data_IF_799949996351
#
_entry.id   IF_799949996351
#
_cell.length_a   1.000
_cell.length_b   1.000
_cell.length_c   1.000
_cell.angle_alpha   90.00
_cell.angle_beta   90.00
_cell.angle_gamma   90.00
#
_symmetry.space_group_name_H-M   'P 1'
#
loop_
_entity.id
_entity.type
_entity.pdbx_description
1 polymer ?
#
# COMPACT_ATOMS: atom_id res chain seq x y z
N UNK A 1 -4.25 -13.34 -13.04
CA UNK A 1 -2.73 -12.92 -12.73
C UNK A 1 -2.42 -14.18 -11.95
N UNK A 2 -1.24 -14.89 -12.18
CA UNK A 2 -0.96 -15.83 -11.38
C UNK A 2 0.09 -15.82 -10.58
N UNK A 3 0.33 -15.97 -9.29
CA UNK A 3 1.18 -15.58 -8.23
C UNK A 3 2.00 -16.78 -8.32
N UNK A 4 3.11 -16.67 -8.05
CA UNK A 4 4.61 -17.64 -7.84
C UNK A 4 4.96 -17.36 -6.54
N UNK A 5 4.87 -18.40 -5.69
CA UNK A 5 5.86 -17.91 -4.05
C UNK A 5 7.19 -18.89 -3.92
N UNK A 6 7.35 -19.83 -4.88
CA UNK A 6 7.92 -21.00 -4.96
C UNK A 6 8.64 -20.80 -6.56
N UNK A 7 9.87 -20.41 -6.76
CA UNK A 7 10.55 -20.11 -7.85
C UNK A 7 11.14 -21.55 -8.22
N UNK A 8 11.71 -22.44 -6.87
CA UNK A 8 12.35 -24.01 -7.07
C UNK A 8 10.82 -24.76 -7.69
N UNK A 9 9.53 -24.49 -7.56
CA UNK A 9 8.49 -25.11 -8.39
C UNK A 9 7.74 -25.00 -9.33
N UNK A 10 8.68 -23.81 -9.69
CA UNK A 10 7.72 -22.98 -11.21
C UNK A 10 8.08 -23.86 -12.12
N UNK A 11 7.05 -24.22 -12.57
CA UNK A 11 7.01 -25.20 -13.86
C UNK A 11 8.12 -23.79 -14.88
N UNK A 12 8.46 -24.67 -15.75
CA UNK A 12 9.18 -24.03 -17.50
C UNK A 12 8.06 -22.52 -17.74
N UNK A 13 8.80 -21.25 -16.93
CA UNK A 13 7.99 -20.59 -17.28
C UNK A 13 8.05 -19.59 -18.74
N UNK A 14 7.17 -18.96 -19.47
CA UNK A 14 7.22 -19.08 -20.69
C UNK A 14 8.51 -17.28 -20.62
N UNK A 15 8.57 -17.25 -22.26
CA UNK A 15 9.65 -16.36 -22.26
C UNK A 15 8.86 -14.88 -21.81
N UNK A 16 9.51 -13.81 -20.69
CA UNK A 16 8.61 -12.95 -20.16
C UNK A 16 9.51 -11.86 -20.07
N UNK A 17 8.73 -10.41 -20.35
CA UNK A 17 9.44 -8.69 -19.99
C UNK A 17 9.08 -9.16 -18.27
N UNK A 18 10.08 -8.54 -17.72
CA UNK A 18 10.14 -8.42 -16.07
C UNK A 18 10.33 -7.52 -15.78
N UNK A 19 9.89 -6.55 -14.95
CA UNK A 19 10.62 -5.35 -14.00
C UNK A 19 10.49 -5.96 -12.37
N UNK A 20 11.63 -5.48 -11.40
CA UNK A 20 11.67 -5.68 -10.41
C UNK A 20 11.94 -5.09 -9.53
N UNK A 21 10.78 -4.90 -8.04
CA UNK A 21 11.18 -4.08 -7.03
C UNK A 21 10.27 -4.54 -6.08
N UNK A 22 10.04 -3.69 -4.83
CA UNK A 22 9.44 -3.85 -3.56
C UNK A 22 7.75 -3.18 -4.26
N UNK A 23 7.69 -2.41 -4.78
CA UNK A 23 6.26 -1.93 -5.06
C UNK A 23 5.41 -1.62 -3.77
N UNK A 24 6.06 -0.93 -2.84
CA UNK A 24 5.00 -0.67 -1.55
C UNK A 24 4.20 0.54 -1.80
N UNK A 25 2.58 0.49 -1.96
CA UNK A 25 2.24 1.26 -2.34
C UNK A 25 1.37 1.70 -3.44
N UNK A 26 1.98 0.59 -4.89
CA UNK A 26 1.94 0.60 -5.94
C UNK A 26 1.50 1.97 -6.93
N UNK A 27 2.06 2.81 -6.41
CA UNK A 27 1.98 4.51 -6.56
C UNK A 27 1.95 4.76 -8.55
N UNK A 28 1.84 5.93 -8.70
CA UNK A 28 1.81 6.38 -9.86
C UNK A 28 2.78 5.81 -10.72
N UNK A 29 3.78 5.94 -10.33
CA UNK A 29 5.78 5.74 -10.74
C UNK A 29 5.77 4.37 -10.96
N UNK A 30 4.71 3.27 -10.08
CA UNK A 30 4.96 2.43 -10.11
C UNK A 30 4.47 1.52 -11.40
N UNK A 31 2.75 1.98 -11.39
CA UNK A 31 1.91 1.58 -11.94
C UNK A 31 2.21 2.06 -13.70
N UNK A 32 3.14 3.33 -14.02
CA UNK A 32 3.38 3.95 -14.90
C UNK A 32 4.62 2.73 -15.51
N UNK A 33 5.63 2.05 -14.72
CA UNK A 33 6.37 1.37 -14.84
C UNK A 33 5.80 -0.26 -15.62
N UNK A 34 4.61 -0.52 -14.77
CA UNK A 34 3.88 -1.71 -15.01
C UNK A 34 3.45 -1.42 -16.28
N UNK A 35 2.61 -0.37 -16.45
CA UNK A 35 1.62 -0.25 -17.90
C UNK A 35 2.74 -0.46 -19.07
N UNK A 36 3.96 0.17 -18.82
CA UNK A 36 5.01 0.21 -20.05
C UNK A 36 5.85 -1.06 -20.08
N UNK A 37 5.76 -2.27 -19.12
CA UNK A 37 6.19 -3.52 -19.13
C UNK A 37 5.06 -4.17 -20.04
N UNK A 38 4.03 -3.85 -19.47
CA UNK A 38 2.59 -4.77 -20.50
C UNK A 38 2.46 -4.50 -21.97
N UNK A 39 3.22 -2.97 -22.05
CA UNK A 39 3.09 -3.09 -23.57
C UNK A 39 3.98 -3.31 -24.17
N UNK A 40 5.26 -3.42 -23.99
CA UNK A 40 6.53 -4.00 -24.21
C UNK A 40 6.47 -5.42 -24.14
N UNK A 41 5.96 -6.10 -23.60
CA UNK A 41 6.05 -7.78 -23.48
C UNK A 41 4.85 -7.72 -24.56
N UNK A 42 3.54 -7.04 -24.67
CA UNK A 42 2.80 -7.53 -25.65
C UNK A 42 3.28 -7.15 -27.13
N UNK A 43 4.42 -6.05 -27.72
CA UNK A 43 4.80 -5.99 -28.36
C UNK A 43 6.21 -7.20 -29.08
N UNK A 44 6.86 -7.49 -28.04
CA UNK A 44 7.88 -8.71 -27.97
C UNK A 44 6.85 -9.89 -28.05
N UNK A 45 5.88 -9.93 -27.69
CA UNK A 45 4.96 -11.03 -27.81
C UNK A 45 5.42 -12.03 -26.36
N UNK A 46 6.01 -11.61 -25.31
CA UNK A 46 6.11 -11.90 -24.26
C UNK A 46 5.09 -11.94 -23.21
N UNK A 47 5.00 -12.74 -22.08
CA UNK A 47 4.72 -12.45 -20.87
C UNK A 47 5.17 -11.59 -19.76
N UNK A 48 3.93 -10.69 -19.32
CA UNK A 48 4.35 -9.39 -18.46
C UNK A 48 4.58 -10.35 -17.26
N UNK A 49 5.58 -10.07 -16.32
CA UNK A 49 6.09 -10.47 -15.19
C UNK A 49 6.42 -9.54 -13.78
N UNK A 50 5.88 -8.90 -12.67
CA UNK A 50 6.27 -8.65 -11.80
C UNK A 50 6.86 -9.28 -10.55
N UNK A 51 7.95 -9.20 -10.43
CA UNK A 51 9.25 -9.60 -9.32
C UNK A 51 9.16 -8.39 -8.30
N UNK A 52 8.81 -9.11 -6.92
CA UNK A 52 8.43 -8.35 -5.71
C UNK A 52 9.48 -9.49 -4.21
N UNK A 53 9.00 -8.96 -3.38
CA UNK A 53 9.69 -9.69 -2.13
C UNK A 53 8.64 -9.78 -1.40
N UNK A 54 8.77 -10.89 -0.25
CA UNK A 54 8.02 -11.15 1.02
C UNK A 54 8.06 -9.96 1.82
N UNK A 55 9.00 -9.32 2.01
CA UNK A 55 9.32 -8.38 3.06
C UNK A 55 10.39 -7.32 2.65
N UNK A 56 10.33 -6.50 3.46
CA UNK A 56 11.64 -5.21 3.03
C UNK A 56 12.78 -5.99 2.84
N UNK A 57 14.19 -5.17 2.10
CA UNK A 57 15.22 -5.63 2.37
C UNK A 57 15.90 -5.67 3.71
N UNK A 58 15.98 -4.02 4.02
CA UNK A 58 16.03 -3.87 5.63
C UNK A 58 15.64 -4.29 6.50
N UNK A 59 14.71 -5.36 6.68
CA UNK A 59 14.32 -6.10 7.37
C UNK A 59 14.81 -7.43 7.91
N UNK A 60 15.54 -7.87 6.73
CA UNK A 60 16.82 -8.99 6.82
C UNK A 60 18.06 -7.93 7.68
N UNK A 61 18.29 -7.68 7.67
CA UNK A 61 19.62 -6.62 7.89
C UNK A 61 19.44 -5.90 9.48
N UNK A 62 18.26 -5.28 9.93
CA UNK A 62 18.22 -4.98 10.79
C UNK A 62 16.56 -5.58 11.36
N UNK A 63 16.81 -6.43 12.49
CA UNK A 63 15.65 -6.75 13.44
C UNK A 63 14.69 -6.10 14.03
N UNK A 64 15.29 -4.36 14.28
CA UNK A 64 14.48 -3.71 15.35
C UNK A 64 13.35 -2.59 13.98
N UNK A 65 14.11 -2.66 13.05
CA UNK A 65 13.37 -2.30 11.96
C UNK A 65 11.86 -2.61 11.71
N UNK A 66 11.02 -1.38 11.71
CA UNK A 66 9.81 -1.82 11.76
C UNK A 66 8.99 -1.03 10.38
N UNK A 67 8.80 -1.39 9.54
CA UNK A 67 8.27 -1.22 8.48
C UNK A 67 7.22 -0.37 8.38
N UNK A 68 6.91 0.79 7.79
CA UNK A 68 6.01 1.54 7.73
C UNK A 68 5.12 1.17 6.12
N UNK A 69 4.47 -0.07 6.26
CA UNK A 69 3.94 0.00 5.07
C UNK A 69 2.55 0.58 4.28
N UNK A 70 2.71 0.98 2.72
CA UNK A 70 1.77 1.69 2.27
C UNK A 70 0.88 0.65 1.89
N UNK A 71 0.86 -0.64 1.51
CA UNK A 71 0.19 -1.67 1.14
C UNK A 71 0.57 -2.56 2.06
N UNK A 72 -0.14 -3.47 2.40
CA UNK A 72 -0.24 -5.28 3.01
C UNK A 72 0.15 -6.11 1.32
N UNK A 73 0.87 -7.24 1.73
CA UNK A 73 1.10 -8.11 0.64
C UNK A 73 0.20 -8.43 0.38
N UNK A 74 -1.29 -8.30 0.44
CA UNK A 74 -2.40 -9.17 -0.21
C UNK A 74 -2.73 -7.62 -0.61
N UNK A 75 -2.82 -6.42 -0.29
CA UNK A 75 -3.21 -5.03 -0.86
C UNK A 75 -2.65 -5.10 -2.29
N UNK A 76 -0.75 -4.81 -1.96
CA UNK A 76 0.05 -4.99 -3.28
C UNK A 76 -0.66 -6.30 -4.18
N UNK A 77 -0.80 -7.05 -3.84
CA UNK A 77 -1.27 -8.15 -5.03
C UNK A 77 -2.75 -8.05 -5.60
N UNK A 78 -3.70 -7.46 -4.75
CA UNK A 78 -4.72 -6.87 -5.54
C UNK A 78 -4.65 -5.49 -6.56
N UNK A 79 -3.39 -5.00 -5.90
CA UNK A 79 -3.49 -3.93 -6.66
C UNK A 79 -2.60 -3.78 -8.42
N UNK A 80 -1.51 -5.33 -8.05
CA UNK A 80 -1.25 -5.75 -9.48
C UNK A 80 -2.10 -6.64 -10.35
N UNK A 81 -2.85 -7.03 -9.36
CA UNK A 81 -3.76 -7.78 -10.45
C UNK A 81 -4.61 -7.21 -11.30
N UNK A 82 -5.24 -5.67 -10.63
CA UNK A 82 -5.73 -4.85 -11.56
C UNK A 82 -5.22 -4.13 -12.77
N UNK A 83 -3.83 -3.79 -12.64
CA UNK A 83 -2.85 -3.88 -13.97
C UNK A 83 -2.96 -4.60 -15.08
N UNK A 84 -3.50 -5.84 -14.78
CA UNK A 84 -3.23 -6.86 -15.92
C UNK A 84 -2.13 -7.74 -16.27
N UNK A 85 -1.52 -7.71 -15.18
CA UNK A 85 0.00 -8.54 -15.60
C UNK A 85 -0.29 -10.13 -15.63
N UNK A 86 0.47 -10.98 -16.22
CA UNK A 86 0.24 -12.36 -16.33
C UNK A 86 0.91 -13.07 -14.76
N UNK A 87 1.95 -12.42 -14.65
CA UNK A 87 2.41 -13.56 -13.54
C UNK A 87 3.42 -12.00 -12.31
N UNK A 88 2.49 -12.55 -11.02
CA UNK A 88 3.55 -12.20 -10.06
C UNK A 88 4.35 -12.98 -9.32
N UNK A 89 5.63 -12.83 -9.19
CA UNK A 89 6.50 -13.75 -8.37
C UNK A 89 6.89 -12.80 -6.88
N UNK A 90 6.82 -13.57 -5.86
CA UNK A 90 6.82 -13.22 -4.81
C UNK A 90 8.22 -13.50 -4.37
N UNK A 91 9.23 -13.37 -4.54
CA UNK A 91 11.06 -13.98 -3.59
C UNK A 91 11.49 -13.58 -2.68
N UNK A 92 11.35 -14.95 -1.75
CA UNK A 92 11.03 -15.17 0.06
C UNK A 92 12.74 -14.28 -0.01
N UNK A 93 13.09 -12.94 0.65
CA UNK A 93 14.43 -12.32 0.59
C UNK A 93 15.19 -13.02 1.56
N UNK A 94 15.69 -13.73 1.47
CA UNK A 94 16.65 -14.60 2.38
C UNK A 94 18.03 -13.84 2.41
N UNK A 95 19.43 -13.93 3.20
CA UNK A 95 20.44 -14.14 3.14
C UNK A 95 20.91 -14.66 1.61
N UNK A 96 20.82 -15.79 1.44
CA UNK A 96 21.43 -16.17 -0.41
C UNK A 96 21.07 -14.96 -1.11
N UNK A 97 20.14 -15.14 -1.35
CA UNK A 97 19.34 -13.93 -2.43
C UNK A 97 19.89 -12.41 -2.40
N UNK A 98 19.92 -11.72 -1.33
CA UNK A 98 20.82 -10.95 -0.52
C UNK A 98 22.52 -11.13 -0.78
N UNK A 99 22.88 -11.92 -1.04
CA UNK A 99 23.97 -12.01 -0.81
C UNK A 99 24.64 -12.29 -2.85
N UNK A 100 23.57 -12.09 -3.68
CA UNK A 100 23.79 -12.65 -5.03
C UNK A 100 24.29 -11.07 -5.48
N UNK A 101 25.20 -11.37 -6.88
CA UNK A 101 25.58 -9.93 -7.13
C UNK A 101 24.58 -9.71 -8.26
N UNK A 102 24.50 -8.68 -8.83
CA UNK A 102 23.72 -8.21 -9.93
C UNK A 102 23.88 -9.47 -10.94
N UNK A 103 24.52 -9.79 -11.38
CA UNK A 103 25.21 -10.82 -12.49
C UNK A 103 24.71 -11.74 -12.06
N UNK A 104 24.81 -12.50 -10.85
CA UNK A 104 23.98 -13.62 -10.57
C UNK A 104 23.06 -13.77 -10.33
N UNK A 105 22.71 -13.08 -10.09
CA UNK A 105 20.79 -12.59 -9.27
C UNK A 105 20.30 -12.64 -11.17
N UNK A 106 20.78 -12.10 -12.21
CA UNK A 106 20.11 -11.93 -13.55
C UNK A 106 20.36 -13.27 -13.78
N UNK A 107 21.48 -13.95 -13.13
CA UNK A 107 21.91 -14.96 -14.33
C UNK A 107 20.70 -16.47 -13.60
N UNK A 108 21.07 -16.88 -12.25
CA UNK A 108 20.31 -17.55 -11.69
C UNK A 108 18.72 -17.47 -11.50
N UNK A 109 18.52 -16.41 -11.22
CA UNK A 109 17.16 -15.79 -10.81
C UNK A 109 16.14 -15.25 -12.20
N UNK A 110 16.84 -14.70 -12.99
CA UNK A 110 15.87 -13.93 -14.10
C UNK A 110 15.87 -15.26 -14.86
N UNK A 111 17.30 -15.49 -15.46
CA UNK A 111 17.23 -15.81 -16.88
C UNK A 111 17.22 -17.79 -16.44
N UNK A 112 17.82 -18.44 -15.57
CA UNK A 112 17.44 -19.82 -15.71
C UNK A 112 16.34 -20.36 -14.73
N UNK A 113 15.36 -19.66 -13.76
CA UNK A 113 15.03 -19.83 -13.17
C UNK A 113 13.22 -19.19 -13.87
N UNK A 114 13.22 -17.85 -14.09
CA UNK A 114 11.85 -17.18 -15.06
C UNK A 114 12.18 -16.98 -16.63
N UNK A 115 12.83 -17.66 -16.93
CA UNK A 115 12.51 -17.25 -18.30
C UNK A 115 12.86 -15.76 -18.78
N UNK A 116 13.45 -14.75 -18.34
CA UNK A 116 12.77 -13.59 -18.58
C UNK A 116 14.16 -12.95 -19.82
N UNK A 117 13.47 -12.94 -20.98
CA UNK A 117 14.15 -12.07 -22.35
C UNK A 117 13.99 -10.94 -22.49
N UNK A 118 13.31 -9.60 -21.42
CA UNK A 118 13.16 -8.82 -21.16
C UNK A 118 13.49 -7.89 -19.71
N UNK A 119 13.90 -7.01 -19.24
CA UNK A 119 13.74 -6.56 -18.20
C UNK A 119 14.13 -5.29 -17.83
N UNK A 120 12.66 -4.44 -17.50
CA UNK A 120 12.95 -3.20 -17.08
C UNK A 120 13.11 -2.58 -16.07
N UNK A 121 14.16 -1.72 -15.76
CA UNK A 121 14.68 -1.02 -14.55
C UNK A 121 14.00 -0.01 -14.28
N UNK A 122 13.26 0.03 -13.19
CA UNK A 122 12.92 1.75 -12.75
C UNK A 122 14.14 2.48 -12.36
N UNK A 123 14.03 3.57 -12.51
CA UNK A 123 14.93 5.00 -12.78
C UNK A 123 15.86 4.85 -11.90
N UNK A 124 15.60 5.20 -10.47
CA UNK A 124 16.78 4.89 -9.23
C UNK A 124 16.85 3.00 -8.88
N UNK A 125 16.30 2.06 -9.56
CA UNK A 125 16.04 0.76 -8.90
C UNK A 125 17.55 0.27 -9.03
N UNK A 126 18.38 -0.35 -8.15
CA UNK A 126 19.23 -0.92 -7.95
C UNK A 126 19.26 -2.44 -7.27
N UNK A 127 19.81 -3.38 -7.25
CA UNK A 127 19.64 -4.36 -7.41
C UNK A 127 21.03 -5.45 -7.21
N UNK A 128 21.09 -6.27 -6.79
CA UNK A 128 22.55 -6.44 -6.58
C UNK A 128 23.04 -6.41 -4.87
N UNK A 129 23.97 -7.05 -4.16
CA UNK A 129 24.22 -7.44 -2.80
C UNK A 129 25.22 -5.94 -2.61
N UNK A 130 25.92 -5.38 -3.12
CA UNK A 130 26.74 -4.25 -2.97
C UNK A 130 25.90 -2.65 -3.30
N UNK A 131 24.62 -3.40 -4.54
CA UNK A 131 24.14 -1.70 -5.05
C UNK A 131 24.99 -1.02 -5.97
N UNK A 132 26.32 -1.56 -6.05
CA UNK A 132 27.64 -0.87 -6.81
C UNK A 132 27.13 -0.52 -8.18
N UNK A 133 26.66 -1.86 -8.69
CA UNK A 133 25.97 -1.44 -10.40
C UNK A 133 25.53 -0.23 -10.56
N UNK A 134 25.37 0.38 -11.91
CA UNK A 134 24.58 1.21 -12.69
C UNK A 134 23.79 0.33 -13.40
N UNK A 135 22.89 0.91 -14.60
CA UNK A 135 22.50 0.97 -15.68
C UNK A 135 23.36 0.09 -16.98
N UNK A 136 24.24 0.81 -16.81
CA UNK A 136 25.15 0.20 -17.83
C UNK A 136 25.78 -1.11 -18.15
N UNK A 137 25.91 -1.21 -16.16
CA UNK A 137 26.69 -2.55 -15.72
C UNK A 137 25.38 -3.94 -16.44
N UNK A 138 24.05 -3.19 -16.10
CA UNK A 138 22.99 -4.46 -15.86
C UNK A 138 22.49 -4.54 -17.87
N UNK A 139 22.95 -3.38 -18.82
CA UNK A 139 23.10 -3.78 -19.90
C UNK A 139 24.18 -4.92 -20.60
N UNK A 140 25.21 -4.84 -19.74
CA UNK A 140 26.25 -5.64 -20.00
C UNK A 140 25.89 -7.23 -19.79
N UNK A 141 25.31 -7.28 -18.61
CA UNK A 141 25.67 -8.26 -18.20
C UNK A 141 24.10 -8.62 -18.85
N UNK A 142 23.27 -7.98 -19.50
CA UNK A 142 22.08 -8.70 -20.17
C UNK A 142 22.55 -9.07 -21.43
N UNK A 143 23.56 -8.24 -22.55
CA UNK A 143 23.96 -8.86 -23.39
C UNK A 143 24.74 -10.31 -23.28
N UNK A 144 25.47 -10.58 -22.27
CA UNK A 144 26.43 -12.01 -22.17
C UNK A 144 25.03 -12.73 -22.19
N UNK A 145 23.93 -12.53 -21.29
CA UNK A 145 23.07 -13.52 -20.90
C UNK A 145 21.52 -13.56 -21.68
N UNK A 146 21.59 -12.66 -23.14
CA UNK A 146 20.77 -12.98 -23.43
C UNK A 146 19.28 -12.21 -23.33
N UNK A 147 19.08 -11.26 -22.21
CA UNK A 147 18.36 -10.39 -21.39
C UNK A 147 18.54 -9.03 -22.05
N UNK A 148 17.50 -8.28 -22.82
CA UNK A 148 17.23 -6.83 -23.54
C UNK A 148 16.89 -6.17 -22.14
N UNK A 149 17.92 -5.19 -22.17
CA UNK A 149 17.56 -4.21 -20.53
C UNK A 149 17.12 -2.89 -21.13
N UNK A 150 16.15 -2.22 -20.67
CA UNK A 150 15.18 -1.14 -20.60
C UNK A 150 15.50 -0.33 -19.59
N UNK A 151 15.45 1.04 -19.54
CA UNK A 151 15.21 1.68 -18.70
C UNK A 151 14.21 2.24 -18.40
N UNK A 152 13.49 2.72 -17.36
CA UNK A 152 12.21 3.47 -17.08
C UNK A 152 12.87 4.91 -17.10
N UNK A 153 11.73 5.94 -17.43
CA UNK A 153 11.83 7.27 -17.15
C UNK A 153 11.59 7.83 -15.76
N UNK A 154 11.71 8.86 -15.31
CA UNK A 154 10.89 9.11 -13.58
C UNK A 154 10.01 9.88 -14.17
N UNK A 155 8.77 9.25 -13.58
CA UNK A 155 7.28 10.19 -13.23
C UNK A 155 8.05 11.29 -12.51
N UNK A 156 7.33 12.71 -12.98
CA UNK A 156 7.23 13.80 -12.41
C UNK A 156 5.78 14.04 -12.85
N UNK A 157 5.00 14.62 -11.12
CA UNK A 157 4.12 14.65 -11.01
C UNK A 157 3.70 16.54 -11.38
N UNK A 158 2.81 16.74 -12.73
CA UNK A 158 2.64 18.40 -12.89
C UNK A 158 2.01 18.74 -11.76
N UNK A 159 2.44 20.36 -10.86
CA UNK A 159 1.92 20.69 -9.92
C UNK A 159 2.62 19.91 -8.53
N UNK A 160 3.40 19.83 -7.98
CA UNK A 160 4.22 18.91 -7.30
C UNK A 160 5.50 19.02 -7.17
N UNK A 161 5.70 19.90 -6.38
CA UNK A 161 7.53 20.35 -6.19
C UNK A 161 8.52 19.01 -6.21
N UNK A 162 7.71 18.04 -5.38
CA UNK A 162 8.60 16.52 -5.15
C UNK A 162 8.21 15.52 -5.93
N UNK A 163 9.05 14.48 -6.58
CA UNK A 163 9.11 13.24 -7.10
C UNK A 163 7.78 12.18 -6.41
N UNK A 164 7.03 11.21 -7.44
CA UNK A 164 5.94 10.53 -6.91
C UNK A 164 7.19 9.19 -6.21
N UNK A 165 7.10 8.95 -4.92
CA UNK A 165 7.65 7.80 -4.71
C UNK A 165 7.21 7.26 -3.09
N UNK A 166 7.61 6.28 -2.53
CA UNK A 166 7.19 5.73 -1.42
C UNK A 166 7.40 6.33 0.09
N UNK A 167 8.55 6.60 -0.41
CA UNK A 167 9.13 7.92 0.88
C UNK A 167 8.55 8.88 0.91
N UNK A 168 7.80 9.87 -0.07
CA UNK A 168 7.10 11.42 0.08
C UNK A 168 5.46 10.70 0.35
N UNK A 169 5.21 9.61 -0.04
CA UNK A 169 3.73 9.23 0.54
C UNK A 169 3.75 9.02 1.61
N UNK A 170 4.45 8.37 2.13
CA UNK A 170 5.08 8.09 3.92
C UNK A 170 4.58 9.26 4.72
N UNK A 171 5.58 10.44 4.29
CA UNK A 171 5.71 11.40 4.94
C UNK A 171 4.48 11.99 4.99
N UNK A 172 3.76 12.09 3.18
CA UNK A 172 2.14 13.03 3.49
C UNK A 172 1.68 11.83 4.25
N UNK A 173 1.12 10.74 4.73
CA UNK A 173 0.37 10.22 5.58
C UNK A 173 0.93 10.31 6.94
N UNK A 174 1.64 9.66 7.11
CA UNK A 174 2.69 10.10 8.43
C UNK A 174 2.93 10.73 9.18
N UNK A 175 3.47 11.90 8.58
CA UNK A 175 3.31 13.58 9.04
C UNK A 175 2.92 14.42 9.44
N UNK A 176 1.87 14.77 8.05
CA UNK A 176 1.03 15.62 7.92
C UNK A 176 -0.49 14.92 7.72
N UNK A 177 -0.82 14.19 7.36
CA UNK A 177 -2.52 13.28 7.43
C UNK A 177 -3.00 13.46 6.25
N UNK A 178 -2.01 14.38 5.46
CA UNK A 178 -2.53 14.40 4.24
C UNK A 178 -2.87 13.22 3.13
N UNK A 179 -4.10 12.54 3.52
CA UNK A 179 -4.85 11.42 2.61
C UNK A 179 -5.11 11.93 1.34
N UNK A 180 -5.51 13.22 0.93
CA UNK A 180 -5.70 13.41 -0.24
C UNK A 180 -4.74 13.47 -1.17
N UNK A 181 -3.49 14.57 -0.91
CA UNK A 181 -2.53 14.51 -1.70
C UNK A 181 -1.81 12.94 -2.04
N UNK A 182 -1.73 12.17 -1.02
CA UNK A 182 -1.69 10.90 -0.74
C UNK A 182 -2.13 10.03 -1.93
N UNK A 183 -3.67 10.11 -1.91
CA UNK A 183 -4.62 9.67 -2.78
C UNK A 183 -4.26 9.78 -4.57
N UNK A 184 -4.11 11.17 -4.72
CA UNK A 184 -3.47 11.36 -5.81
C UNK A 184 -2.51 10.81 -6.62
N UNK A 185 -1.11 10.31 -5.55
CA UNK A 185 -0.05 9.66 -5.69
C UNK A 185 -0.38 8.19 -6.06
N UNK A 186 -0.93 7.63 -5.59
CA UNK A 186 -1.40 6.15 -5.11
C UNK A 186 -2.50 6.17 -6.34
N UNK A 187 -2.83 6.72 -6.86
CA UNK A 187 -4.66 7.04 -7.91
C UNK A 187 -5.55 6.29 -7.33
N UNK A 188 -5.64 6.16 -6.34
CA UNK A 188 -6.46 5.87 -5.04
C UNK A 188 -6.44 6.31 -3.84
N UNK A 189 -8.11 6.04 -3.41
CA UNK A 189 -7.82 6.40 -1.76
C UNK A 189 -7.07 5.84 -1.54
N UNK A 190 -6.43 6.15 0.17
CA UNK A 190 -5.60 5.32 1.06
C UNK A 190 -6.27 4.04 1.81
N UNK A 191 -5.98 3.17 1.88
CA UNK A 191 -6.83 2.02 2.65
C UNK A 191 -6.12 1.44 4.21
N UNK A 192 -6.62 1.29 4.97
CA UNK A 192 -6.54 0.48 6.03
C UNK A 192 -7.91 -0.59 6.53
N UNK A 193 -7.14 -1.62 6.53
CA UNK A 193 -8.04 -2.88 7.13
C UNK A 193 -7.42 -3.03 8.62
N UNK A 194 -8.21 -3.44 9.25
CA UNK A 194 -8.35 -4.00 10.94
C UNK A 194 -9.42 -4.53 11.52
N UNK A 195 -9.05 -5.08 12.08
CA UNK A 195 -10.10 -6.34 12.85
C UNK A 195 -11.00 -5.68 14.49
N UNK A 196 -12.23 -5.79 14.86
CA UNK A 196 -12.62 -4.70 15.54
C UNK A 196 -12.76 -5.51 16.45
N UNK A 197 -12.24 -4.43 17.77
CA UNK A 197 -12.01 -5.01 19.15
C UNK A 197 -12.87 -4.19 20.45
N UNK A 198 -12.70 -4.95 21.12
CA UNK A 198 -13.67 -4.55 22.29
C UNK A 198 -13.02 -3.02 22.58
N UNK A 199 -13.71 -1.90 23.15
CA UNK A 199 -13.19 -0.57 23.76
C UNK A 199 -13.88 -0.58 25.23
N UNK A 200 -13.53 0.15 25.67
CA UNK A 200 -14.32 1.18 26.66
C UNK A 200 -15.56 1.89 26.31
N UNK A 201 -16.22 1.99 25.79
CA UNK A 201 -17.95 2.11 25.06
C UNK A 201 -17.67 3.92 25.63
N UNK A 202 -17.20 4.34 25.66
CA UNK A 202 -17.56 5.71 26.21
C UNK A 202 -18.20 6.69 24.82
N UNK A 203 -17.59 6.59 23.55
CA UNK A 203 -18.71 6.87 22.58
C UNK A 203 -19.89 7.04 22.37
N UNK A 204 -20.49 5.61 22.96
CA UNK A 204 -22.02 5.29 22.99
C UNK A 204 -22.67 6.17 23.72
N UNK A 205 -22.02 6.47 25.32
CA UNK A 205 -22.52 6.80 26.40
C UNK A 205 -22.80 8.43 25.50
N UNK A 206 -21.79 8.90 24.56
CA UNK A 206 -21.91 10.18 24.18
C UNK A 206 -23.23 10.59 22.94
N UNK A 207 -23.92 8.87 22.77
CA UNK A 207 -24.22 8.98 21.41
C UNK A 207 -23.89 8.78 20.23
N UNK A 208 -22.45 8.72 20.18
CA UNK A 208 -21.64 8.58 18.85
C UNK A 208 -20.62 7.02 19.16
N UNK A 209 -21.36 5.89 18.80
CA UNK A 209 -20.93 4.55 19.53
C UNK A 209 -19.71 4.45 17.96
N UNK A 210 -18.35 3.86 18.64
CA UNK A 210 -17.01 3.83 18.07
C UNK A 210 -16.69 2.00 18.10
N UNK A 211 -16.38 1.60 16.94
CA UNK A 211 -15.45 0.79 16.47
C UNK A 211 -13.75 0.92 16.82
N UNK A 212 -13.43 0.03 17.99
CA UNK A 212 -11.76 0.17 18.01
C UNK A 212 -11.58 -0.81 16.88
N UNK A 213 -10.39 -0.67 16.25
CA UNK A 213 -9.75 -1.24 15.07
C UNK A 213 -8.38 -1.03 15.62
N UNK A 214 -7.93 -2.66 15.69
CA UNK A 214 -6.54 -3.29 15.25
C UNK A 214 -5.96 -3.42 13.80
N UNK A 215 -5.58 -2.93 13.54
CA UNK A 215 -4.87 -2.99 11.77
C UNK A 215 -4.45 -4.32 11.72
N UNK A 216 -4.66 -5.18 10.63
CA UNK A 216 -4.51 -6.43 10.07
C UNK A 216 -3.08 -6.59 9.91
N UNK A 217 -2.60 -5.71 9.56
CA UNK A 217 -0.43 -5.79 9.50
C UNK A 217 -0.32 -4.99 10.50
N UNK A 218 0.45 -5.45 11.31
CA UNK A 218 1.29 -4.56 12.62
C UNK A 218 2.22 -3.43 12.08
N UNK A 219 2.67 -3.75 10.53
CA UNK A 219 3.44 -2.82 9.76
C UNK A 219 2.79 -2.02 8.64
N UNK A 220 1.58 -2.09 8.51
CA UNK A 220 0.58 -0.94 8.01
C UNK A 220 0.48 0.25 8.45
N UNK A 221 1.06 1.54 7.48
CA UNK A 221 1.13 2.57 8.40
C UNK A 221 -0.33 3.42 8.24
N UNK A 222 -0.26 4.02 9.87
CA UNK A 222 -1.43 4.63 10.37
C UNK A 222 -1.28 6.04 10.16
N UNK A 223 -1.93 6.77 9.36
CA UNK A 223 -2.07 7.98 9.13
C UNK A 223 -1.89 9.01 10.57
N UNK A 224 -1.51 10.09 10.32
CA UNK A 224 -1.04 11.34 11.42
C UNK A 224 -2.29 11.17 12.21
N UNK A 225 -2.26 11.60 13.59
CA UNK A 225 -3.34 12.01 14.70
C UNK A 225 -4.10 12.71 14.12
N UNK A 226 -5.42 12.69 14.35
CA UNK A 226 -6.47 13.46 13.57
C UNK A 226 -7.87 12.82 13.68
N UNK A 227 -9.16 13.47 12.68
CA UNK A 227 -10.60 13.40 12.59
C UNK A 227 -10.50 13.04 10.90
N UNK A 228 -11.23 11.97 10.51
CA UNK A 228 -10.80 12.10 9.21
C UNK A 228 -12.22 11.27 8.53
N UNK A 229 -12.74 11.69 7.58
CA UNK A 229 -14.14 11.48 6.80
C UNK A 229 -13.29 9.63 5.99
N UNK A 230 -13.99 8.80 6.08
CA UNK A 230 -13.83 7.66 5.63
C UNK A 230 -14.84 7.26 4.95
N UNK A 231 -15.11 5.86 4.23
CA UNK A 231 -15.89 4.98 4.06
C UNK A 231 -15.71 4.05 4.85
N UNK A 232 -16.17 3.51 5.01
CA UNK A 232 -16.29 1.79 6.30
C UNK A 232 -17.04 0.64 5.30
N UNK A 233 -16.20 -0.15 4.78
CA UNK A 233 -16.59 -1.51 4.44
C UNK A 233 -16.75 -2.91 4.75
N UNK A 234 -18.29 -3.13 5.29
CA UNK A 234 -18.31 -4.55 6.63
C UNK A 234 -18.78 -5.17 5.53
N UNK A 235 -18.61 -6.57 5.68
CA UNK A 235 -19.45 -7.25 5.14
C UNK A 235 -19.69 -8.48 6.02
N UNK A 236 -21.45 -8.31 5.92
CA UNK A 236 -22.10 -8.82 6.30
C UNK A 236 -22.37 -10.56 6.63
N UNK A 237 -21.95 -11.27 7.22
CA UNK A 237 -21.39 -12.47 7.35
C UNK A 237 -22.40 -13.40 7.16
N UNK A 238 -23.78 -12.99 6.64
CA UNK A 238 -25.01 -13.85 6.73
C UNK A 238 -25.32 -13.83 5.08
N UNK A 239 -25.09 -12.53 4.64
CA UNK A 239 -25.39 -12.84 3.14
C UNK A 239 -24.60 -12.63 2.28
N UNK A 240 -23.09 -12.30 2.95
CA UNK A 240 -21.60 -12.10 2.18
C UNK A 240 -21.50 -10.92 1.26
N UNK A 241 -22.55 -9.80 1.37
CA UNK A 241 -22.66 -8.67 0.79
C UNK A 241 -21.75 -7.67 1.27
N UNK A 242 -21.23 -6.86 0.80
CA UNK A 242 -20.50 -5.54 1.08
C UNK A 242 -20.96 -4.47 1.05
N UNK A 243 -21.25 -3.66 1.89
CA UNK A 243 -21.90 -2.49 2.36
C UNK A 243 -20.51 -1.47 2.58
N UNK A 244 -20.66 -0.44 1.58
CA UNK A 244 -19.94 1.43 1.35
C UNK A 244 -21.07 2.03 2.70
N UNK A 245 -20.17 2.25 3.77
CA UNK A 245 -21.41 2.79 4.96
C UNK A 245 -20.53 4.55 5.21
N UNK A 246 -20.85 5.49 5.42
CA UNK A 246 -20.35 6.52 5.90
C UNK A 246 -19.91 6.69 7.31
N UNK A 247 -18.92 6.93 7.02
CA UNK A 247 -18.00 7.15 9.00
C UNK A 247 -17.05 7.96 8.81
N UNK A 248 -16.82 8.50 10.66
CA UNK A 248 -15.68 9.16 10.43
C UNK A 248 -14.38 8.69 11.35
N UNK A 249 -13.19 8.50 11.49
CA UNK A 249 -12.45 7.89 12.06
C UNK A 249 -11.60 8.86 12.80
N UNK A 250 -11.05 8.47 13.95
CA UNK A 250 -10.34 9.37 15.02
C UNK A 250 -9.41 8.58 15.25
N UNK A 251 -8.19 8.95 14.89
CA UNK A 251 -6.73 8.60 15.22
C UNK A 251 -6.00 9.39 15.90
N UNK A 252 -6.07 8.78 17.43
CA UNK A 252 -5.58 9.34 18.18
C UNK A 252 -4.07 8.99 18.77
N UNK A 253 -3.63 9.17 20.02
CA UNK A 253 -2.55 8.82 20.19
C UNK A 253 -2.76 8.70 22.09
N UNK A 254 -2.20 7.19 22.58
CA UNK A 254 -2.40 7.22 24.32
C UNK A 254 -1.17 6.50 24.26
N UNK A 255 -0.70 7.16 25.53
CA UNK A 255 0.51 6.95 26.62
C UNK A 255 0.71 5.82 26.85
N UNK A 256 1.78 4.90 26.60
CA UNK A 256 1.67 3.13 26.73
C UNK A 256 2.86 3.18 27.37
N UNK A 257 3.77 2.31 28.22
CA UNK A 257 4.71 2.13 28.71
C UNK A 257 5.58 2.20 28.10
N UNK A 258 5.59 1.83 27.06
CA UNK A 258 6.62 1.65 25.71
C UNK A 258 6.68 2.99 24.61
N UNK A 259 5.91 4.05 25.05
CA UNK A 259 5.60 5.07 23.96
C UNK A 259 4.29 5.34 24.03
N UNK A 260 4.10 5.80 22.40
CA UNK A 260 2.74 6.64 22.10
C UNK A 260 2.37 5.51 21.22
N UNK A 261 1.05 4.68 21.55
CA UNK A 261 0.26 3.87 20.45
C UNK A 261 -0.67 5.18 20.17
N UNK A 262 -1.05 4.67 18.69
CA UNK A 262 -2.00 4.94 17.95
C UNK A 262 -3.54 4.18 18.04
N UNK A 263 -4.60 5.05 18.54
CA UNK A 263 -5.35 4.34 18.54
C UNK A 263 -6.53 4.53 17.31
N UNK A 264 -7.44 3.59 16.84
CA UNK A 264 -8.01 3.76 15.52
C UNK A 264 -9.46 3.50 16.20
N UNK A 265 -10.22 4.62 16.26
CA UNK A 265 -11.98 4.42 16.37
C UNK A 265 -12.85 4.91 15.32
N UNK A 266 -13.61 3.97 15.02
CA UNK A 266 -14.34 4.73 13.50
C UNK A 266 -15.63 4.47 14.11
N UNK A 267 -16.60 5.67 13.96
CA UNK A 267 -18.14 5.58 13.89
C UNK A 267 -18.42 5.57 12.68
N UNK A 268 -19.17 4.33 13.13
CA UNK A 268 -20.08 3.90 11.59
C UNK A 268 -21.58 4.97 11.58
N UNK A 269 -21.44 5.53 10.65
CA UNK A 269 -23.15 6.57 10.50
C UNK A 269 -24.18 5.61 10.33
N UNK A 270 -25.13 5.88 11.12
CA UNK A 270 -26.58 4.90 11.09
C UNK A 270 -26.47 3.79 10.71
N UNK A 271 -25.35 3.12 11.58
CA UNK A 271 -25.24 1.87 11.35
C UNK A 271 -25.69 0.68 13.09
N UNK A 272 -26.51 0.24 13.07
CA UNK A 272 -26.68 -0.94 14.09
C UNK A 272 -27.02 -1.67 14.00
N UNK A 273 -25.36 -2.25 14.65
CA UNK A 273 -24.92 -4.17 14.21
C UNK A 273 -23.59 -3.96 15.06
N UNK A 274 -23.66 -5.67 15.18
CA UNK A 274 -22.49 -6.14 16.01
C UNK A 274 -20.84 -6.35 15.28
N UNK A 275 -20.17 -5.16 15.49
CA UNK A 275 -18.81 -5.65 14.40
C UNK A 275 -17.70 -6.41 15.15
N UNK A 276 -18.27 -6.68 16.40
CA UNK A 276 -16.62 -7.27 17.05
C UNK A 276 -16.31 -8.50 16.88
N UNK A 277 -14.67 -8.70 16.48
CA UNK A 277 -14.19 -10.09 15.85
C UNK A 277 -14.17 -9.84 14.30
N UNK A 278 -14.92 -8.83 13.58
CA UNK A 278 -14.84 -8.63 12.15
C UNK A 278 -14.08 -7.62 11.69
N UNK A 279 -13.50 -8.21 10.45
CA UNK A 279 -12.82 -7.00 9.38
C UNK A 279 -13.21 -5.88 8.82
N UNK A 280 -13.33 -4.59 9.05
CA UNK A 280 -13.50 -3.49 8.41
C UNK A 280 -12.39 -2.71 7.71
N UNK A 281 -12.76 -2.51 6.37
CA UNK A 281 -11.94 -2.11 4.88
C UNK A 281 -12.13 -0.53 5.27
N UNK A 282 -11.50 0.12 5.90
CA UNK A 282 -11.49 1.84 6.01
C UNK A 282 -10.52 2.14 4.50
N UNK A 283 -11.36 3.35 4.27
CA UNK A 283 -10.91 4.07 2.79
C UNK A 283 -11.27 5.31 3.42
N UNK A 284 -10.14 6.50 3.49
CA UNK A 284 -9.55 7.56 3.93
C UNK A 284 -10.33 8.54 2.76
N UNK A 285 -11.09 9.72 2.84
CA UNK A 285 -11.20 10.26 2.12
C UNK A 285 -10.99 12.07 2.07
N UNK A 286 -10.70 12.38 3.51
CA UNK A 286 -10.04 13.32 4.16
C UNK A 286 -9.43 13.84 5.35
N UNK A 287 -9.15 14.34 5.36
CA UNK A 287 -8.67 15.25 7.29
C UNK A 287 -9.95 16.13 7.45
N UNK A 288 -10.32 16.12 8.27
CA UNK A 288 -11.49 17.22 9.03
C UNK A 288 -10.58 18.10 9.69
N UNK A 289 -9.77 17.75 10.48
CA UNK A 289 -9.03 18.26 11.45
C UNK A 289 -8.58 17.86 12.21
N UNK A 290 -7.18 18.61 13.22
CA UNK A 290 -6.49 17.61 13.97
C UNK A 290 -6.84 17.08 15.50
N UNK A 291 -6.41 16.31 15.89
CA UNK A 291 -7.14 16.28 17.36
C UNK A 291 -6.48 17.39 18.86
N UNK A 292 -7.82 17.53 19.05
CA UNK A 292 -7.74 18.40 20.45
C UNK A 292 -8.17 17.86 21.53
N UNK A 293 -8.23 18.84 22.98
CA UNK A 293 -8.76 18.24 24.44
C UNK A 293 -9.84 19.01 23.79
N UNK A 294 -11.86 18.76 24.93
CA UNK A 294 -12.04 19.56 24.97
C UNK A 294 -12.26 19.92 26.47
N UNK A 295 -12.63 21.24 26.57
CA UNK A 295 -12.84 21.52 28.17
C UNK A 295 -14.38 20.78 28.77
N UNK A 296 -15.39 20.28 28.19
CA UNK A 296 -16.23 19.67 28.65
C UNK A 296 -17.03 18.24 27.50
N UNK A 297 -17.81 17.66 27.82
CA UNK A 297 -18.25 16.38 27.22
C UNK A 297 -19.49 17.07 26.67
N UNK A 298 -20.27 17.82 26.49
CA UNK A 298 -21.02 19.00 25.98
C UNK A 298 -20.23 19.83 24.72
N UNK A 299 -19.11 20.41 25.00
CA UNK A 299 -18.48 20.61 23.60
C UNK A 299 -18.02 19.70 23.11
N UNK A 300 -17.62 18.79 23.46
CA UNK A 300 -16.92 17.41 22.65
C UNK A 300 -18.32 17.05 21.40
N UNK A 301 -19.21 16.72 22.40
CA UNK A 301 -20.81 16.43 21.63
C UNK A 301 -20.99 17.23 20.85
N UNK A 302 -21.18 18.72 20.64
CA UNK A 302 -21.18 19.59 19.68
C UNK A 302 -20.04 19.73 18.65
N UNK A 303 -18.96 19.54 18.66
CA UNK A 303 -18.05 19.14 17.64
C UNK A 303 -18.07 17.79 16.74
N UNK A 304 -18.53 16.90 17.09
CA UNK A 304 -18.80 15.61 17.42
C UNK A 304 -20.06 15.84 16.01
N UNK A 305 -20.75 16.35 16.17
CA UNK A 305 -21.95 16.82 15.21
C UNK A 305 -21.72 17.68 13.97
N UNK A 306 -20.89 18.65 14.48
CA UNK A 306 -19.99 19.41 13.23
C UNK A 306 -19.20 18.76 12.24
N UNK A 307 -18.70 17.90 12.92
CA UNK A 307 -17.62 16.82 12.15
C UNK A 307 -18.44 16.00 11.37
N UNK A 308 -19.81 15.27 11.91
CA UNK A 308 -20.41 14.65 11.36
C UNK A 308 -20.82 14.77 9.67
N UNK A 309 -21.29 16.44 10.04
CA UNK A 309 -21.58 16.82 9.14
C UNK A 309 -20.70 17.55 7.87
N UNK A 310 -19.82 17.96 8.25
CA UNK A 310 -18.56 18.08 7.08
C UNK A 310 -18.16 17.02 6.71
N UNK A 311 -18.07 15.46 7.22
CA UNK A 311 -17.55 14.46 6.76
C UNK A 311 -19.01 13.94 5.56
N UNK A 312 -20.05 14.25 5.94
CA UNK A 312 -21.21 13.86 4.99
C UNK A 312 -21.01 14.41 3.89
N UNK A 313 -20.83 16.04 4.01
CA UNK A 313 -20.91 16.64 3.21
C UNK A 313 -19.25 16.38 1.99
N UNK A 314 -17.97 16.03 2.79
CA UNK A 314 -16.92 15.65 2.35
C UNK A 314 -17.02 14.38 1.07
N UNK A 315 -17.60 13.00 2.14
CA UNK A 315 -17.97 11.64 0.88
C UNK A 315 -18.63 11.58 0.09
N UNK A 316 -20.08 12.57 -0.13
CA UNK A 316 -20.74 12.75 -0.59
C UNK A 316 -20.46 13.52 -2.09
N UNK A 317 -20.31 14.97 -2.02
CA UNK A 317 -19.63 15.62 -2.75
C UNK A 317 -18.75 15.35 -3.39
N UNK A 318 -17.38 14.57 -2.78
CA UNK A 318 -16.45 13.76 -3.85
C UNK A 318 -17.22 12.78 -4.57
N UNK A 319 -18.42 11.94 -4.31
CA UNK A 319 -18.68 11.24 -5.34
C UNK A 319 -19.25 11.35 -6.63
N UNK A 320 -19.92 13.09 -6.20
CA UNK A 320 -20.13 13.00 -7.92
C UNK A 320 -19.51 14.13 -8.95
N UNK A 321 -18.18 14.21 -8.28
CA UNK A 321 -17.04 14.07 -9.04
C UNK A 321 -16.36 13.30 -10.35
N UNK A 322 -16.02 12.29 -9.29
CA UNK A 322 -15.80 10.69 -10.57
C UNK A 322 -16.49 10.01 -10.92
N UNK A 323 -17.43 10.78 -11.76
CA UNK A 323 -18.49 9.83 -12.62
C UNK A 323 -17.92 10.54 -14.13
#
# INVERSE_FOLDING_TARGET
MEIIRNIEKARMMPHCAATIGVFDGVHAGHRQVIKRLISDAQFHHLASMVITFDRQPRQLFDPEFHPQLLTTQEEKERELEQLGIDFLVVLPFTKEIASLSAHDFMKQILKERLNVALLQIGYDNRFGHDRKEGFDDYVHYGQELGIVVHRNVKLSCQGYDFSVCSSNIRSLLYDNGDVETAAVFLERPYQLSGKVMPGEHIGHQLGFPTANLQPSDPFKLIPASGVYAVWAQVVDQTTHRSSNLPAMMNIGTRPTFDGRSRTLEVNIFDFDGDLYGQTVLITFIGRLREERKFESPEALVSQLKEDRQTCLDLLYNKSVNRK
#
